data_IF_679596312560
#
_entry.id   IF_679596312560
#
_cell.length_a   1.000
_cell.length_b   1.000
_cell.length_c   1.000
_cell.angle_alpha   90.00
_cell.angle_beta   90.00
_cell.angle_gamma   90.00
#
_symmetry.space_group_name_H-M   'P 1'
#
loop_
_entity.id
_entity.type
_entity.pdbx_description
1 polymer ?
#
# COMPACT_ATOMS: atom_id res chain seq x y z
N UNK A 1 -3.44 13.78 -18.70
CA UNK A 1 -3.43 15.26 -18.21
C UNK A 1 -4.24 15.95 -17.59
N UNK A 2 -5.69 15.19 -18.22
CA UNK A 2 -6.80 16.08 -17.22
C UNK A 2 -6.99 15.73 -15.65
N UNK A 3 -6.69 15.00 -15.30
CA UNK A 3 -6.86 14.21 -14.03
C UNK A 3 -6.07 14.76 -12.79
N UNK A 4 -4.74 15.46 -13.19
CA UNK A 4 -4.43 15.85 -12.08
C UNK A 4 -5.01 17.54 -11.70
N UNK A 5 -5.38 18.54 -13.12
CA UNK A 5 -6.01 19.87 -12.39
C UNK A 5 -7.53 19.63 -11.64
N UNK A 6 -7.73 18.59 -11.90
CA UNK A 6 -9.32 18.04 -11.03
C UNK A 6 -8.83 17.73 -9.67
N UNK A 7 -8.16 17.13 -9.31
CA UNK A 7 -7.45 16.68 -8.65
C UNK A 7 -7.17 17.44 -7.31
N UNK A 8 -6.37 18.53 -7.97
CA UNK A 8 -6.15 19.99 -7.33
C UNK A 8 -7.38 20.94 -6.86
N UNK A 9 -8.03 20.69 -7.80
CA UNK A 9 -9.24 21.73 -7.27
C UNK A 9 -10.50 20.78 -6.22
N UNK A 10 -10.56 19.61 -6.24
CA UNK A 10 -10.91 18.61 -5.22
C UNK A 10 -10.28 18.63 -3.92
N UNK A 11 -9.17 18.57 -4.10
CA UNK A 11 -8.21 19.03 -2.79
C UNK A 11 -8.42 20.31 -2.31
N UNK A 12 -8.64 21.50 -3.43
CA UNK A 12 -8.85 22.80 -2.22
C UNK A 12 -10.02 22.78 -2.19
N UNK A 13 -11.20 22.23 -2.94
CA UNK A 13 -12.45 22.55 -2.42
C UNK A 13 -12.48 21.76 -1.42
N UNK A 14 -12.14 20.26 -0.84
CA UNK A 14 -12.40 19.83 0.23
C UNK A 14 -12.07 20.22 1.17
N UNK A 15 -10.90 21.17 1.20
CA UNK A 15 -9.86 21.69 2.81
C UNK A 15 -11.31 22.94 2.75
N UNK A 16 -11.96 23.12 1.74
CA UNK A 16 -12.64 24.39 2.22
C UNK A 16 -14.57 23.62 2.99
N UNK A 17 -14.25 22.17 2.66
CA UNK A 17 -15.21 21.61 3.31
C UNK A 17 -16.43 20.97 2.63
N UNK A 18 -16.33 20.95 1.16
CA UNK A 18 -17.04 20.67 0.52
C UNK A 18 -16.97 19.03 -0.07
N UNK A 19 -18.33 18.45 0.58
CA UNK A 19 -18.30 17.18 0.42
C UNK A 19 -18.46 16.26 -0.42
N UNK A 20 -18.91 17.25 -2.09
CA UNK A 20 -18.44 16.49 -3.90
C UNK A 20 -16.99 16.60 -4.26
N UNK A 21 -16.53 17.12 -3.32
CA UNK A 21 -14.88 17.11 -3.85
C UNK A 21 -14.22 16.43 -2.74
N UNK A 22 -14.42 15.94 -1.86
CA UNK A 22 -14.28 15.20 -1.17
C UNK A 22 -14.55 13.31 -1.55
N UNK A 23 -15.66 13.41 -2.05
CA UNK A 23 -16.46 12.30 -2.61
C UNK A 23 -15.50 11.64 -3.85
N UNK A 24 -15.05 12.88 -4.32
CA UNK A 24 -14.16 12.76 -5.54
C UNK A 24 -13.05 12.01 -5.82
N UNK A 25 -12.46 12.48 -4.82
CA UNK A 25 -10.81 12.38 -4.16
C UNK A 25 -11.28 10.91 -3.78
N UNK A 26 -12.26 10.74 -2.96
CA UNK A 26 -12.29 8.77 -2.54
C UNK A 26 -12.52 8.19 -3.43
N UNK A 27 -13.67 8.19 -4.42
CA UNK A 27 -13.85 7.32 -5.80
C UNK A 27 -12.55 7.51 -6.13
N UNK A 28 -12.08 8.55 -6.61
CA UNK A 28 -10.70 8.40 -7.70
C UNK A 28 -9.69 7.19 -6.92
N UNK A 29 -9.05 7.46 -5.98
CA UNK A 29 -7.97 6.83 -4.90
C UNK A 29 -8.08 5.64 -4.76
N UNK A 30 -9.94 5.38 -4.25
CA UNK A 30 -10.16 3.95 -3.66
C UNK A 30 -9.58 3.00 -4.15
N UNK A 31 -10.32 2.55 -5.22
CA UNK A 31 -9.82 1.40 -5.65
C UNK A 31 -7.86 1.10 -5.79
N UNK A 32 -7.09 2.41 -5.98
CA UNK A 32 -5.96 1.71 -6.04
C UNK A 32 -5.14 1.77 -4.78
N UNK A 33 -6.05 2.26 -3.55
CA UNK A 33 -5.64 2.22 -2.18
C UNK A 33 -5.71 0.84 -1.36
N UNK A 34 -6.91 0.08 -2.13
CA UNK A 34 -7.42 -0.48 -0.93
C UNK A 34 -6.44 -2.07 -1.79
N UNK A 35 -6.65 -2.16 -3.38
CA UNK A 35 -5.43 -2.56 -3.91
C UNK A 35 -3.81 -2.63 -3.55
N UNK A 36 -3.44 -1.72 -3.29
CA UNK A 36 -1.96 -1.69 -2.53
C UNK A 36 -2.13 -2.35 -1.27
N UNK A 37 -2.87 -2.28 -0.35
CA UNK A 37 -3.38 -2.63 0.85
C UNK A 37 -3.82 -4.06 0.85
N UNK A 38 -4.40 -4.56 -0.06
CA UNK A 38 -4.40 -6.12 -0.76
C UNK A 38 -3.27 -6.71 -1.01
N UNK A 39 -2.76 -6.12 -1.68
CA UNK A 39 -1.16 -6.76 -2.35
C UNK A 39 -0.22 -7.35 -1.30
N UNK A 40 -0.36 -6.07 0.08
CA UNK A 40 0.33 -5.86 1.26
C UNK A 40 0.09 -6.99 2.42
N UNK A 41 -1.21 -6.89 2.75
CA UNK A 41 -2.01 -8.01 3.60
C UNK A 41 -2.18 -9.68 3.20
N UNK A 42 -2.62 -9.27 1.52
CA UNK A 42 -2.61 -10.54 1.47
C UNK A 42 -4.46 -10.96 2.22
N UNK A 43 -4.89 -10.17 3.07
CA UNK A 43 -6.23 -10.01 3.13
C UNK A 43 -7.70 -8.95 2.93
N UNK A 44 -8.40 -9.87 2.50
CA UNK A 44 -9.14 -8.57 2.09
C UNK A 44 -9.96 -7.72 3.13
N UNK A 45 -10.34 -7.98 3.97
CA UNK A 45 -11.03 -7.95 5.42
C UNK A 45 -10.49 -6.86 5.75
N UNK A 46 -8.76 -6.89 6.01
CA UNK A 46 -7.62 -5.90 6.65
C UNK A 46 -8.00 -4.91 5.52
N UNK A 47 -7.56 -5.31 4.35
CA UNK A 47 -7.36 -4.13 3.01
C UNK A 47 -8.32 -2.89 2.91
N UNK A 48 -9.37 -3.54 3.38
CA UNK A 48 -10.47 -3.18 3.31
C UNK A 48 -10.59 -1.43 5.12
N UNK A 49 -10.15 -1.94 5.66
CA UNK A 49 -10.07 -1.62 7.11
C UNK A 49 -8.81 -0.38 7.12
N UNK A 50 -7.90 -1.14 6.32
CA UNK A 50 -6.32 -0.51 6.27
C UNK A 50 -6.86 0.96 5.30
N UNK A 51 -7.67 0.49 4.44
CA UNK A 51 -7.75 1.87 3.39
C UNK A 51 -8.92 2.74 4.47
N UNK A 52 -9.78 2.53 4.42
CA UNK A 52 -10.80 3.52 5.13
C UNK A 52 -10.17 4.16 6.33
N UNK A 53 -9.45 3.56 6.86
CA UNK A 53 -8.55 4.20 8.07
C UNK A 53 -7.53 5.43 7.44
N UNK A 54 -7.17 4.47 6.50
CA UNK A 54 -6.21 6.00 5.66
C UNK A 54 -6.46 7.06 4.95
N UNK A 55 -7.90 6.62 5.18
CA UNK A 55 -8.84 7.55 4.53
C UNK A 55 -9.34 8.56 5.39
N UNK A 56 -9.44 8.22 6.26
CA UNK A 56 -10.08 9.19 7.52
C UNK A 56 -8.68 9.43 7.96
N UNK A 57 -7.57 9.09 8.22
CA UNK A 57 -6.14 9.96 8.39
C UNK A 57 -5.91 10.93 7.70
N UNK A 58 -6.07 10.86 6.20
CA UNK A 58 -6.12 11.71 4.98
C UNK A 58 -7.29 13.08 5.62
N UNK A 59 -8.36 12.52 5.47
CA UNK A 59 -9.23 13.84 6.28
C UNK A 59 -8.80 14.72 6.99
N UNK A 60 -8.29 13.56 8.54
CA UNK A 60 -7.81 14.51 9.39
C UNK A 60 -6.88 15.76 9.48
N UNK A 61 -5.93 15.24 8.65
CA UNK A 61 -4.56 16.10 7.79
C UNK A 61 -4.78 16.98 6.77
N UNK A 62 -5.92 16.72 6.03
CA UNK A 62 -6.24 17.45 4.69
C UNK A 62 -6.13 18.53 5.23
N UNK A 63 -6.28 19.59 6.21
CA UNK A 63 -6.25 21.31 6.08
C UNK A 63 -4.91 21.73 5.79
N UNK A 64 -3.52 20.31 6.23
CA UNK A 64 -2.47 20.67 6.67
C UNK A 64 -1.75 20.25 5.29
N UNK A 65 -2.38 19.40 4.55
CA UNK A 65 -1.90 19.44 2.89
C UNK A 65 -1.10 19.79 2.47
N UNK A 66 -0.31 19.66 1.56
CA UNK A 66 0.70 21.05 0.65
C UNK A 66 -0.16 20.30 -1.01
N UNK A 67 -1.03 21.01 -1.53
CA UNK A 67 -1.75 21.14 -2.16
C UNK A 67 -0.71 20.67 -3.83
N UNK A 68 0.32 21.30 -3.30
CA UNK A 68 1.50 21.68 -5.07
C UNK A 68 1.52 20.12 -4.84
N UNK A 69 1.71 19.33 -3.83
CA UNK A 69 2.07 17.58 -3.95
C UNK A 69 0.83 17.33 -4.78
N UNK A 70 0.83 15.81 -5.28
CA UNK A 70 -0.08 14.83 -5.84
C UNK A 70 -0.91 14.14 -4.42
N UNK A 71 -2.38 14.14 -4.27
CA UNK A 71 -2.54 13.49 -3.59
C UNK A 71 -2.53 12.19 -3.19
N UNK A 72 -2.79 11.30 -4.37
CA UNK A 72 -2.83 9.74 -4.34
C UNK A 72 -1.22 9.47 -3.88
N UNK A 73 -0.08 9.61 -4.09
CA UNK A 73 1.10 9.44 -3.54
C UNK A 73 1.15 9.64 -2.13
N UNK A 74 0.48 10.84 -1.54
CA UNK A 74 0.54 11.08 -0.34
C UNK A 74 -0.46 10.38 0.24
N UNK A 75 -1.70 9.73 -0.05
CA UNK A 75 -2.98 8.81 0.66
C UNK A 75 -1.80 7.41 0.67
N UNK A 76 -1.48 7.30 -0.35
CA UNK A 76 -1.02 5.70 -0.43
C UNK A 76 0.58 5.64 0.27
N UNK A 77 1.10 6.76 0.81
CA UNK A 77 1.92 6.39 1.73
C UNK A 77 1.40 5.70 3.00
N UNK A 78 0.23 6.36 3.60
CA UNK A 78 -0.34 6.12 4.71
C UNK A 78 -1.33 4.84 4.30
N UNK A 79 -1.35 4.13 3.21
CA UNK A 79 -2.26 3.08 2.96
C UNK A 79 -0.96 2.00 3.75
N UNK A 80 0.14 2.01 2.67
CA UNK A 80 1.13 1.28 2.58
C UNK A 80 1.94 0.51 4.14
N UNK A 81 2.36 2.55 4.93
CA UNK A 81 2.26 2.10 6.33
C UNK A 81 1.72 1.47 7.61
N UNK A 82 0.34 1.46 6.73
CA UNK A 82 -0.58 0.63 8.20
C UNK A 82 -0.58 -0.57 7.31
N UNK A 83 -0.53 -1.47 6.32
CA UNK A 83 -0.34 -2.71 5.58
C UNK A 83 0.51 -3.41 6.29
N UNK A 84 2.04 -2.90 6.14
CA UNK A 84 3.01 -3.20 6.25
C UNK A 84 2.79 -3.28 7.94
N UNK A 85 2.56 -2.08 8.92
CA UNK A 85 2.69 -2.56 10.36
C UNK A 85 1.49 -3.50 10.81
N UNK A 86 0.48 -3.40 10.13
CA UNK A 86 -0.81 -5.21 9.96
C UNK A 86 -0.27 -6.20 9.87
N UNK A 87 0.35 -6.45 8.72
CA UNK A 87 1.54 -7.91 8.20
C UNK A 87 2.20 -8.21 8.97
N UNK A 88 3.25 -7.43 9.89
CA UNK A 88 3.81 -7.50 10.52
C UNK A 88 3.64 -7.85 11.88
N UNK A 89 2.50 -7.55 12.13
CA UNK A 89 1.52 -8.21 13.71
C UNK A 89 1.28 -8.86 13.49
N UNK A 90 0.80 -9.66 12.22
CA UNK A 90 -0.20 -10.77 11.53
C UNK A 90 1.05 -12.03 11.69
N UNK A 91 2.47 -11.62 10.96
CA UNK A 91 3.13 -12.87 10.94
C UNK A 91 3.65 -12.97 12.39
N UNK A 92 3.91 -12.15 13.29
CA UNK A 92 4.76 -12.14 14.62
C UNK A 92 3.53 -12.95 15.62
N UNK A 93 2.05 -12.85 15.46
CA UNK A 93 1.10 -13.78 15.99
C UNK A 93 1.36 -15.10 15.50
N UNK A 94 1.41 -15.59 14.20
CA UNK A 94 0.86 -16.60 13.57
C UNK A 94 2.49 -17.40 13.78
N UNK A 95 3.61 -16.71 14.22
CA UNK A 95 4.74 -17.32 14.59
C UNK A 95 4.53 -17.77 16.24
N UNK A 96 3.83 -17.16 16.94
CA UNK A 96 3.66 -17.88 18.41
C UNK A 96 2.53 -18.99 18.14
N UNK A 97 1.68 -18.97 17.01
CA UNK A 97 0.54 -20.40 17.21
C UNK A 97 1.19 -21.33 16.53
N UNK A 98 2.03 -21.21 15.55
CA UNK A 98 2.88 -22.24 15.17
C UNK A 98 3.29 -22.98 16.03
N UNK A 99 3.83 -22.57 17.00
CA UNK A 99 4.32 -23.36 18.47
C UNK A 99 3.24 -23.91 18.91
N UNK A 100 2.37 -23.98 18.21
CA UNK A 100 1.10 -25.01 18.83
C UNK A 100 0.04 -25.42 18.03
N UNK A 101 0.12 -25.83 16.79
CA UNK A 101 -0.42 -26.25 15.41
C UNK A 101 -0.98 -25.91 13.84
N UNK A 102 -0.63 -26.82 13.15
CA UNK A 102 -1.45 -26.73 11.86
C UNK A 102 -1.20 -25.98 10.49
N UNK A 103 -1.15 -26.20 9.17
CA UNK A 103 -0.79 -25.69 8.10
C UNK A 103 -1.48 -24.61 7.64
N UNK A 104 -0.89 -23.55 6.93
CA UNK A 104 -1.42 -22.75 6.13
C UNK A 104 -2.07 -22.82 4.69
N UNK A 105 -2.89 -22.46 4.42
CA UNK A 105 -3.87 -22.94 3.13
C UNK A 105 -3.04 -22.51 1.81
N UNK A 106 -3.06 -23.56 0.92
CA UNK A 106 -2.20 -23.56 -0.75
C UNK A 106 -3.35 -22.68 -1.49
N UNK A 107 -2.31 -21.95 -2.13
CA UNK A 107 -3.32 -20.99 -3.50
C UNK A 107 -3.37 -21.97 -4.44
N UNK A 108 -4.84 -21.69 -5.23
CA UNK A 108 -5.25 -21.94 -6.19
C UNK A 108 -5.24 -21.03 -7.53
N UNK A 109 -4.69 -21.57 -8.45
CA UNK A 109 -3.75 -21.16 -9.83
C UNK A 109 -5.04 -20.69 -10.72
N UNK A 110 -4.57 -19.08 -10.87
CA UNK A 110 -5.04 -18.10 -11.93
C UNK A 110 -4.43 -17.19 -12.64
N UNK A 111 -4.14 -16.87 -13.96
CA UNK A 111 -2.59 -16.20 -14.22
C UNK A 111 -2.34 -15.11 -13.71
N UNK A 112 -3.24 -14.72 -12.43
CA UNK A 112 -2.66 -13.59 -11.29
C UNK A 112 -2.92 -14.46 -9.89
N UNK A 113 -2.70 -14.99 -10.32
CA UNK A 113 -2.46 -16.45 -9.20
C UNK A 113 -0.83 -16.36 -8.65
N UNK A 114 0.23 -16.68 -9.47
CA UNK A 114 1.23 -16.71 -9.70
C UNK A 114 2.15 -15.16 -8.77
N UNK A 115 1.81 -14.11 -9.29
CA UNK A 115 2.12 -12.82 -8.50
C UNK A 115 1.70 -12.86 -6.97
N UNK A 116 0.94 -13.16 -7.03
CA UNK A 116 0.36 -13.04 -5.50
C UNK A 116 0.87 -13.98 -4.46
N UNK A 117 0.92 -15.44 -5.39
CA UNK A 117 1.17 -16.27 -4.32
C UNK A 117 2.94 -15.70 -4.35
N UNK A 118 3.81 -15.63 -5.12
CA UNK A 118 5.11 -15.05 -4.95
C UNK A 118 5.31 -13.62 -3.68
N UNK A 119 4.12 -12.74 -4.45
CA UNK A 119 4.03 -11.82 -3.01
C UNK A 119 3.72 -12.32 -1.68
N UNK A 120 3.11 -13.55 -1.88
CA UNK A 120 2.99 -13.83 -0.58
C UNK A 120 4.06 -14.46 0.33
N UNK A 121 4.99 -14.85 -0.68
CA UNK A 121 6.13 -15.51 0.29
C UNK A 121 7.30 -14.16 0.55
N UNK A 122 7.32 -12.96 0.08
CA UNK A 122 8.20 -12.26 0.64
C UNK A 122 7.67 -11.97 1.96
N UNK A 123 8.63 -11.46 3.03
CA UNK A 123 8.70 -10.21 4.02
C UNK A 123 7.56 -9.17 3.83
N UNK A 124 6.79 -9.22 4.98
CA UNK A 124 6.19 -7.64 4.84
C UNK A 124 6.89 -6.31 3.89
N UNK A 125 7.78 -6.41 4.56
CA UNK A 125 8.75 -5.34 4.30
C UNK A 125 9.29 -5.29 3.07
N UNK A 126 9.55 -6.71 2.25
CA UNK A 126 10.06 -6.78 0.89
C UNK A 126 9.16 -6.11 0.11
N UNK A 127 7.58 -7.35 -0.06
CA UNK A 127 6.41 -7.20 -0.60
C UNK A 127 6.08 -5.62 -0.50
N UNK A 128 5.92 -4.66 0.47
CA UNK A 128 5.84 -3.57 0.78
C UNK A 128 6.71 -2.39 -0.42
N UNK A 129 7.93 -2.76 -0.57
CA UNK A 129 8.80 -2.11 -1.20
C UNK A 129 8.50 -2.62 -3.16
N UNK A 130 8.11 -3.80 -3.04
CA UNK A 130 7.79 -4.12 -4.52
C UNK A 130 6.42 -3.25 -4.75
N UNK A 131 5.60 -3.60 -3.84
CA UNK A 131 4.59 -3.18 -4.28
C UNK A 131 4.37 -1.45 -4.79
N UNK A 132 5.03 -1.01 -3.85
CA UNK A 132 5.21 0.45 -4.01
C UNK A 132 6.09 1.01 -5.23
N UNK A 133 6.90 0.21 -5.62
CA UNK A 133 7.95 0.19 -7.19
C UNK A 133 6.79 0.21 -8.00
N UNK A 134 6.43 -1.65 -8.32
CA UNK A 134 5.47 -1.86 -9.27
C UNK A 134 4.18 -1.23 -9.32
N UNK A 135 3.43 -1.56 -8.41
CA UNK A 135 1.62 -0.91 -8.38
C UNK A 135 1.94 0.27 -8.29
N UNK A 136 1.80 0.99 -7.43
CA UNK A 136 2.29 2.16 -7.24
C UNK A 136 3.40 3.39 -7.54
N UNK A 137 4.33 2.82 -8.76
CA UNK A 137 4.71 3.43 -9.38
C UNK A 137 5.76 4.47 -8.44
N UNK A 138 6.63 4.00 -7.87
CA UNK A 138 7.21 5.10 -6.23
C UNK A 138 8.50 5.05 -7.17
N UNK A 139 9.47 6.00 -7.29
CA UNK A 139 10.77 5.98 -7.54
C UNK A 139 11.44 5.10 -5.80
N UNK A 140 12.52 4.46 -6.62
CA UNK A 140 13.28 4.24 -4.87
C UNK A 140 13.74 5.08 -3.84
N UNK A 141 14.04 6.62 -4.47
CA UNK A 141 13.83 7.92 -3.30
C UNK A 141 12.84 8.49 -2.58
N UNK A 142 11.47 8.16 -3.28
CA UNK A 142 10.10 8.48 -2.78
C UNK A 142 9.98 7.16 -1.77
N UNK A 143 10.14 6.04 -2.23
CA UNK A 143 9.94 4.98 -1.29
C UNK A 143 10.55 5.02 0.34
N UNK A 144 12.01 5.23 -0.24
CA UNK A 144 13.02 5.42 1.38
C UNK A 144 12.28 6.56 1.83
N UNK A 145 11.52 7.80 0.95
CA UNK A 145 10.69 9.04 2.00
C UNK A 145 9.48 8.36 2.75
N UNK A 146 9.13 7.46 2.18
CA UNK A 146 7.52 7.11 2.26
C UNK A 146 8.04 6.46 3.38
N UNK A 147 8.73 5.14 3.98
CA UNK A 147 8.80 4.30 4.63
C UNK A 147 10.35 4.75 5.38
N UNK A 148 10.54 5.86 5.40
CA UNK A 148 11.90 6.15 6.73
C UNK A 148 12.73 5.48 6.22
N UNK A 149 13.49 4.91 5.61
CA UNK A 149 14.23 4.66 5.41
C UNK A 149 15.57 4.61 4.27
N UNK A 150 17.20 4.09 4.59
CA UNK A 150 18.21 4.79 3.80
C UNK A 150 17.67 4.15 2.27
N UNK A 151 18.10 4.61 1.08
CA UNK A 151 17.49 4.29 0.28
C UNK A 151 18.61 2.99 -1.05
N UNK A 152 19.77 2.74 0.26
CA UNK A 152 20.43 1.61 -0.12
C UNK A 152 19.91 0.09 0.50
N UNK A 153 18.91 0.34 2.22
CA UNK A 153 18.12 -0.44 2.24
C UNK A 153 16.73 -1.00 1.05
N UNK A 154 15.90 0.49 1.01
CA UNK A 154 15.20 0.01 -0.31
C UNK A 154 15.76 -0.63 -1.22
N UNK A 155 17.11 -0.57 -1.94
CA UNK A 155 17.68 -1.26 -2.85
C UNK A 155 17.64 -2.42 -3.12
N UNK A 156 18.40 -2.92 -1.48
CA UNK A 156 18.40 -4.32 -1.26
C UNK A 156 17.24 -4.91 -1.22
N UNK A 157 16.23 -4.27 -0.75
CA UNK A 157 15.06 -4.88 -0.81
C UNK A 157 14.11 -5.28 -1.75
N UNK A 158 14.43 -3.62 -2.72
CA UNK A 158 13.65 -4.23 -4.12
C UNK A 158 14.12 -5.87 -4.65
N UNK A 159 15.94 -5.39 -4.93
CA UNK A 159 17.10 -6.82 -5.47
C UNK A 159 16.23 -8.40 -4.71
N UNK A 160 16.47 -7.95 -3.31
CA UNK A 160 16.05 -9.72 -2.84
C UNK A 160 14.39 -10.20 -3.22
N UNK A 161 13.38 -9.31 -2.78
CA UNK A 161 12.08 -9.53 -3.24
C UNK A 161 11.77 -9.60 -5.29
N UNK A 162 12.66 -9.23 -5.68
CA UNK A 162 12.53 -9.84 -6.96
C UNK A 162 13.15 -10.75 -7.34
N UNK A 163 14.52 -11.39 -6.53
CA UNK A 163 15.09 -12.59 -6.85
C UNK A 163 14.45 -13.70 -5.87
N UNK A 164 13.69 -13.38 -5.13
CA UNK A 164 12.81 -14.31 -4.54
C UNK A 164 11.39 -14.81 -5.36
N UNK A 165 11.15 -13.71 -6.50
CA UNK A 165 9.81 -13.44 -7.37
C UNK A 165 10.37 -14.29 -8.82
N UNK A 166 11.46 -14.29 -8.79
CA UNK A 166 12.11 -14.50 -10.22
C UNK A 166 12.94 -15.93 -10.20
N UNK A 167 12.92 -16.65 -9.13
CA UNK A 167 12.84 -17.84 -8.72
C UNK A 167 11.78 -18.78 -9.21
N UNK A 168 10.96 -18.48 -9.53
CA UNK A 168 9.67 -19.18 -9.43
C UNK A 168 8.76 -18.65 -10.76
N UNK A 169 9.35 -18.17 -11.91
CA UNK A 169 9.22 -17.77 -12.89
C UNK A 169 9.71 -18.40 -14.07
#
# INVERSE_FOLDING_TARGET
MRSGRNERAWVHGAQAGSASDLEALFRTHWPRAYRAAYLVTHDAGAAEDIAQEAFLAAIRSLDRFDRRRPFGPWLHRIVVNRAIDWARARRLRSEVELSESLPAPQPSGSPGGDVLAGLARLSPEHRAVVVMRYFLEFTPGEIADALDLPRGTVNSRLRRGLDTLGEEL
#
